data_IF_129088250333
#
_entry.id   IF_129088250333
#
_cell.length_a   1.000
_cell.length_b   1.000
_cell.length_c   1.000
_cell.angle_alpha   90.00
_cell.angle_beta   90.00
_cell.angle_gamma   90.00
#
_symmetry.space_group_name_H-M   'P 1'
#
loop_
_entity.id
_entity.type
_entity.pdbx_description
1 polymer ?
#
# COMPACT_ATOMS: atom_id res chain seq x y z
N UNK A 1 -7.77 -22.96 9.28
CA UNK A 1 -8.09 -21.11 9.79
C UNK A 1 -8.14 -20.18 8.62
N UNK A 2 -9.64 -19.95 8.60
CA UNK A 2 -9.88 -19.10 7.48
C UNK A 2 -9.68 -17.68 7.18
N UNK A 3 -8.11 -17.49 6.80
CA UNK A 3 -7.64 -16.27 7.52
C UNK A 3 -8.42 -15.23 6.08
N UNK A 4 -8.42 -14.02 6.45
CA UNK A 4 -9.26 -12.75 5.35
C UNK A 4 -8.37 -12.69 4.41
N UNK A 5 -8.05 -13.16 3.44
CA UNK A 5 -6.89 -12.67 2.40
C UNK A 5 -6.78 -10.90 2.20
N UNK A 6 -7.71 -10.50 2.70
CA UNK A 6 -7.74 -8.79 2.16
C UNK A 6 -6.45 -8.18 3.20
N UNK A 7 -6.20 -8.61 4.74
CA UNK A 7 -5.90 -7.91 5.84
C UNK A 7 -4.05 -8.58 5.42
N UNK A 8 -3.62 -9.32 4.98
CA UNK A 8 -2.06 -9.92 4.44
C UNK A 8 -1.89 -9.12 3.30
N UNK A 9 -2.69 -9.15 2.16
CA UNK A 9 -2.76 -8.21 1.15
C UNK A 9 -2.75 -6.78 1.41
N UNK A 10 -3.58 -6.57 2.14
CA UNK A 10 -3.64 -4.82 2.11
C UNK A 10 -2.58 -4.17 3.02
N UNK A 11 -1.93 -5.08 4.09
CA UNK A 11 -0.44 -4.74 4.50
C UNK A 11 0.80 -4.96 3.64
N UNK A 12 0.88 -5.86 2.53
CA UNK A 12 1.93 -6.33 1.81
C UNK A 12 1.90 -5.11 0.66
N UNK A 13 0.92 -4.30 0.41
CA UNK A 13 0.48 -3.39 -0.64
C UNK A 13 0.59 -1.79 0.37
N UNK A 14 0.63 -1.77 1.18
CA UNK A 14 0.72 -0.92 2.57
C UNK A 14 2.18 -0.25 2.31
N UNK A 15 3.01 -1.95 2.85
CA UNK A 15 4.15 -1.50 3.28
C UNK A 15 5.36 -1.37 1.87
N UNK A 16 5.16 -1.93 0.66
CA UNK A 16 5.18 -1.87 -0.60
C UNK A 16 5.62 -0.69 -0.85
N UNK A 17 4.09 -0.09 -0.61
CA UNK A 17 3.97 1.55 -1.02
C UNK A 17 4.90 2.66 -0.33
N UNK A 18 4.84 2.36 1.35
CA UNK A 18 5.23 3.28 1.89
C UNK A 18 6.95 3.30 1.72
N UNK A 19 7.65 2.05 1.37
CA UNK A 19 8.80 1.98 0.80
C UNK A 19 9.20 2.81 -0.67
N UNK A 20 8.42 2.75 -1.41
CA UNK A 20 8.15 3.26 -2.71
C UNK A 20 7.99 4.74 -2.31
N UNK A 21 7.33 5.64 -1.68
CA UNK A 21 7.65 7.27 -0.85
C UNK A 21 8.41 7.54 -0.42
N UNK A 22 9.16 6.61 0.25
CA UNK A 22 10.72 6.87 0.77
C UNK A 22 11.52 6.84 -0.28
N UNK A 23 11.70 5.62 -0.93
CA UNK A 23 13.01 5.24 -2.21
C UNK A 23 12.18 7.02 -3.13
N UNK A 24 11.39 7.21 -3.84
CA UNK A 24 10.47 8.52 -4.39
C UNK A 24 11.06 9.98 -3.84
N UNK A 25 11.14 9.94 -2.65
CA UNK A 25 11.73 11.14 -2.04
C UNK A 25 12.93 11.12 -1.79
N UNK A 26 13.70 9.81 -1.72
CA UNK A 26 15.08 9.75 -1.68
C UNK A 26 15.74 10.64 -2.87
N UNK A 27 15.56 9.85 -3.70
CA UNK A 27 15.95 9.85 -5.30
C UNK A 27 15.78 11.13 -5.86
N UNK A 28 14.25 11.69 -5.51
CA UNK A 28 14.08 12.80 -6.04
C UNK A 28 15.06 13.79 -5.91
N UNK A 29 16.22 14.00 -4.55
CA UNK A 29 16.88 14.69 -3.83
C UNK A 29 18.41 13.98 -4.36
N UNK A 30 18.54 13.21 -4.23
CA UNK A 30 19.89 12.10 -4.48
C UNK A 30 20.07 12.26 -6.21
N UNK A 31 19.37 12.08 -7.31
CA UNK A 31 19.37 11.55 -8.30
C UNK A 31 17.99 11.47 -9.21
N UNK A 32 17.49 13.07 -9.19
CA UNK A 32 16.44 13.49 -9.98
C UNK A 32 16.52 13.02 -11.44
N UNK A 33 17.75 12.84 -12.35
CA UNK A 33 17.77 12.06 -13.57
C UNK A 33 17.21 11.30 -14.18
N UNK A 34 17.32 10.39 -13.04
CA UNK A 34 16.44 9.33 -13.35
C UNK A 34 14.99 9.39 -14.03
N UNK A 35 14.59 10.46 -13.16
CA UNK A 35 13.21 11.01 -13.59
C UNK A 35 12.97 11.12 -15.51
N UNK A 36 14.25 11.46 -16.25
CA UNK A 36 14.15 12.22 -17.62
C UNK A 36 13.15 10.54 -18.52
N UNK A 37 13.01 9.34 -18.21
CA UNK A 37 12.76 8.10 -18.35
C UNK A 37 10.84 8.33 -18.24
N UNK A 38 10.67 8.80 -17.29
CA UNK A 38 9.60 9.23 -16.92
C UNK A 38 9.13 11.07 -17.25
N UNK A 39 9.50 11.63 -18.27
CA UNK A 39 8.65 13.02 -18.64
C UNK A 39 9.62 13.60 -17.39
N UNK A 40 10.44 13.38 -16.18
CA UNK A 40 10.30 14.36 -15.36
C UNK A 40 9.77 14.11 -13.95
N UNK A 41 8.54 12.87 -14.31
CA UNK A 41 7.90 12.71 -12.86
C UNK A 41 8.50 11.35 -12.48
N UNK A 42 8.05 12.06 -10.95
CA UNK A 42 8.71 10.99 -9.83
C UNK A 42 7.76 9.89 -9.92
N UNK A 43 7.86 8.81 -10.49
CA UNK A 43 6.64 7.48 -11.37
C UNK A 43 7.00 6.81 -9.68
N UNK A 44 7.74 6.58 -8.76
CA UNK A 44 7.87 5.90 -7.48
C UNK A 44 7.22 6.44 -6.53
N UNK A 45 7.18 8.07 -6.43
CA UNK A 45 6.53 8.75 -4.91
C UNK A 45 4.82 8.46 -5.58
N UNK A 46 4.63 8.88 -6.79
CA UNK A 46 3.58 8.38 -7.12
C UNK A 46 2.35 6.77 -7.10
N UNK A 47 3.04 5.91 -7.54
CA UNK A 47 2.37 4.76 -7.33
C UNK A 47 2.80 4.36 -6.03
N UNK A 48 4.01 4.89 -5.41
CA UNK A 48 4.03 4.60 -3.87
C UNK A 48 3.15 5.02 -3.16
N UNK A 49 2.31 6.32 -3.59
CA UNK A 49 1.20 6.94 -3.17
C UNK A 49 -0.01 5.95 -2.99
N UNK A 50 -0.37 5.31 -4.56
CA UNK A 50 -1.64 4.83 -5.13
C UNK A 50 -1.11 3.42 -4.03
N UNK A 51 -0.62 2.88 -4.12
CA UNK A 51 -0.52 1.66 -3.25
C UNK A 51 -0.51 1.73 -1.90
N UNK A 52 0.06 3.02 -0.98
CA UNK A 52 -0.06 2.61 0.40
C UNK A 52 -1.72 3.24 0.98
N UNK A 53 -2.19 3.86 -0.22
CA UNK A 53 -3.47 4.61 -0.15
C UNK A 53 -4.53 3.35 -0.19
N UNK A 54 -4.13 2.66 -1.31
CA UNK A 54 -4.97 1.13 -1.42
C UNK A 54 -4.69 -0.07 -0.13
N UNK A 55 -3.80 -0.28 0.02
CA UNK A 55 -3.29 -1.29 0.76
C UNK A 55 -3.91 -0.64 1.98
N UNK A 56 -3.77 0.71 3.13
CA UNK A 56 -4.38 1.15 4.09
C UNK A 56 -5.79 1.04 3.99
N UNK A 57 -6.77 1.09 2.81
CA UNK A 57 -8.22 0.61 2.63
C UNK A 57 -8.34 -0.31 2.43
N UNK A 58 -7.46 -1.45 2.28
CA UNK A 58 -8.34 -2.84 1.69
C UNK A 58 -7.60 -3.74 3.58
N UNK A 59 -6.16 -3.35 3.79
CA UNK A 59 -6.00 -3.54 5.47
C UNK A 59 -7.13 -3.04 6.78
N UNK A 60 -8.07 -1.72 6.45
CA UNK A 60 -8.92 -1.40 7.00
C UNK A 60 -10.40 -2.24 6.84
N UNK A 61 -10.94 -2.50 5.79
CA UNK A 61 -11.48 -2.96 5.07
C UNK A 61 -11.44 -4.92 6.01
N UNK A 62 -10.55 -5.38 5.45
CA UNK A 62 -10.49 -6.98 6.50
C UNK A 62 -9.87 -6.67 8.25
N UNK A 63 -10.20 -5.83 8.86
CA UNK A 63 -10.44 -4.97 10.01
C UNK A 63 -11.73 -4.99 10.73
N UNK A 64 -12.35 -4.63 9.86
CA UNK A 64 -13.91 -4.24 9.90
C UNK A 64 -14.89 -5.79 9.54
N UNK A 65 -14.21 -6.07 8.43
CA UNK A 65 -14.97 -8.09 8.38
C UNK A 65 -14.72 -8.43 9.34
N UNK A 66 -13.66 -9.03 9.98
CA UNK A 66 -12.74 -9.59 11.37
C UNK A 66 -13.59 -9.34 12.66
N UNK A 67 -14.69 -8.06 12.57
CA UNK A 67 -15.36 -7.86 13.99
C UNK A 67 -16.58 -8.31 13.66
N UNK A 68 -17.15 -8.79 12.30
CA UNK A 68 -18.02 -9.35 12.84
C UNK A 68 -17.88 -11.02 13.50
N UNK A 69 -18.86 -10.89 14.41
CA UNK A 69 -18.49 -11.66 15.67
C UNK A 69 -19.58 -13.26 15.31
N UNK A 70 -19.47 -13.93 16.31
CA UNK A 70 -20.10 -15.53 15.68
C UNK A 70 -21.45 -15.43 15.13
N UNK A 71 -22.24 -15.61 14.06
CA UNK A 71 -23.55 -16.65 14.06
C UNK A 71 -23.60 -17.41 14.95
N UNK A 72 -24.45 -16.99 16.04
CA UNK A 72 -24.86 -18.24 17.03
C UNK A 72 -25.78 -19.11 16.42
N UNK A 73 -25.56 -19.93 16.22
CA UNK A 73 -26.10 -21.37 15.40
C UNK A 73 -26.26 -21.86 17.05
N UNK A 74 -27.53 -22.56 16.86
CA UNK A 74 -28.08 -22.93 17.96
C UNK A 74 -28.17 -24.66 18.36
#
# INVERSE_FOLDING_TARGET
MNLDIRLPIGLLFAILGGLLIVYGLWTQFSDPNMYDRSLGLNINLWWGLVMSLFGTFMTWLGRKGATEKPQQAH
#
